data_IF_907113183813
#
_entry.id   IF_907113183813
#
_cell.length_a   1.000
_cell.length_b   1.000
_cell.length_c   1.000
_cell.angle_alpha   90.00
_cell.angle_beta   90.00
_cell.angle_gamma   90.00
#
_symmetry.space_group_name_H-M   'P 1'
#
loop_
_entity.id
_entity.type
_entity.pdbx_description
1 polymer ?
#
# COMPACT_ATOMS: atom_id res chain seq x y z
N UNK A 1 -9.83 68.77 -24.09
CA UNK A 1 -9.64 67.77 -23.54
C UNK A 1 -8.76 66.65 -24.66
N UNK A 2 -7.46 67.13 -24.97
CA UNK A 2 -6.43 67.01 -23.69
C UNK A 2 -6.49 65.82 -22.89
N UNK A 3 -5.83 64.73 -23.44
CA UNK A 3 -5.00 63.60 -22.81
C UNK A 3 -4.73 62.92 -23.67
N UNK A 4 -3.46 63.01 -24.33
CA UNK A 4 -1.68 62.59 -23.70
C UNK A 4 -1.27 61.00 -24.11
N UNK A 5 -2.03 60.74 -25.16
CA UNK A 5 -0.82 58.96 -24.73
C UNK A 5 0.68 58.88 -24.94
N UNK A 6 1.09 58.99 -23.94
CA UNK A 6 2.20 59.01 -23.74
C UNK A 6 2.83 58.57 -22.26
N UNK A 7 2.77 56.65 -22.47
CA UNK A 7 3.53 56.22 -21.27
C UNK A 7 4.77 55.41 -22.14
N UNK A 8 6.19 55.36 -22.64
CA UNK A 8 7.02 54.88 -23.06
C UNK A 8 7.52 54.17 -21.77
N UNK A 9 8.47 53.19 -22.13
CA UNK A 9 9.45 52.65 -21.03
C UNK A 9 9.02 51.88 -19.58
N UNK A 10 9.12 50.32 -19.44
CA UNK A 10 10.62 49.70 -19.45
C UNK A 10 9.93 48.24 -18.97
N UNK A 11 11.15 47.71 -19.55
CA UNK A 11 11.40 46.55 -19.68
C UNK A 11 11.50 46.07 -18.00
N UNK A 12 10.67 45.00 -17.42
CA UNK A 12 10.93 44.25 -16.13
C UNK A 12 10.72 42.71 -16.85
N UNK A 13 11.27 42.24 -16.82
CA UNK A 13 11.44 40.30 -16.68
C UNK A 13 10.95 40.42 -14.87
N UNK A 14 9.63 40.30 -14.78
CA UNK A 14 8.73 39.26 -13.83
C UNK A 14 9.74 38.71 -13.77
N UNK A 15 10.69 38.62 -13.46
CA UNK A 15 11.33 37.29 -12.27
C UNK A 15 10.07 37.00 -11.26
N UNK A 16 9.39 35.97 -11.62
CA UNK A 16 9.11 35.69 -10.82
C UNK A 16 9.99 34.85 -9.82
N UNK A 17 10.06 35.45 -8.87
CA UNK A 17 10.47 35.21 -7.46
C UNK A 17 9.42 34.07 -7.25
N UNK A 18 9.43 32.67 -7.06
CA UNK A 18 9.12 31.51 -6.34
C UNK A 18 9.98 32.22 -5.59
N UNK A 19 8.74 32.44 -4.50
CA UNK A 19 9.09 32.10 -2.33
C UNK A 19 9.58 30.71 -2.60
N UNK A 20 10.94 30.60 -2.24
CA UNK A 20 11.10 29.63 -1.54
C UNK A 20 10.47 29.27 -0.27
N UNK A 21 9.38 28.51 -0.43
CA UNK A 21 8.76 27.54 0.68
C UNK A 21 10.01 26.78 1.53
N UNK A 22 10.04 27.00 3.02
CA UNK A 22 10.97 26.48 3.54
C UNK A 22 10.85 25.06 3.23
N UNK A 23 11.75 24.41 2.69
CA UNK A 23 12.22 22.99 2.54
C UNK A 23 11.11 21.88 3.40
N UNK A 24 10.10 21.34 2.83
CA UNK A 24 9.46 20.51 2.93
C UNK A 24 9.90 19.13 1.88
N UNK A 25 10.33 18.26 2.26
CA UNK A 25 10.73 16.90 1.15
C UNK A 25 9.89 16.94 0.68
N UNK A 26 9.38 16.65 -0.76
CA UNK A 26 9.51 16.14 -2.00
C UNK A 26 9.41 14.95 -1.50
N UNK A 27 8.52 14.17 -1.17
CA UNK A 27 9.13 12.28 -0.66
C UNK A 27 9.01 11.79 -1.94
N UNK A 28 10.02 11.36 -2.60
CA UNK A 28 9.89 10.23 -3.79
C UNK A 28 8.65 9.62 -3.79
N UNK A 29 8.28 9.35 -5.20
CA UNK A 29 6.74 8.74 -5.45
C UNK A 29 7.12 7.56 -4.95
N UNK A 30 5.76 6.90 -4.08
CA UNK A 30 6.01 5.58 -3.69
C UNK A 30 6.02 4.66 -4.73
N UNK A 31 7.33 3.98 -4.76
CA UNK A 31 7.76 2.95 -5.98
C UNK A 31 6.52 1.48 -6.13
N UNK A 32 6.14 1.67 -7.01
CA UNK A 32 4.87 0.26 -7.13
C UNK A 32 5.54 -0.98 -7.45
N UNK A 33 5.14 -2.35 -6.88
CA UNK A 33 5.42 -3.52 -7.31
C UNK A 33 5.91 -3.39 -8.40
N UNK A 34 6.78 -4.29 -9.12
CA UNK A 34 7.29 -4.74 -10.96
C UNK A 34 6.89 -6.44 -10.71
N UNK A 35 6.79 -6.91 -9.51
CA UNK A 35 6.63 -7.96 -9.78
C UNK A 35 6.21 -8.89 -8.31
N UNK A 36 5.99 -9.63 -8.12
CA UNK A 36 5.68 -10.98 -6.61
C UNK A 36 6.21 -12.14 -6.47
N UNK A 37 6.54 -12.21 -5.10
CA UNK A 37 7.00 -13.51 -4.49
C UNK A 37 8.10 -13.76 -3.71
N UNK A 38 8.82 -12.50 -3.53
CA UNK A 38 10.66 -12.11 -3.17
C UNK A 38 10.76 -11.86 -1.97
N UNK A 39 9.39 -11.07 -1.33
CA UNK A 39 9.12 -10.88 -0.06
C UNK A 39 10.00 -9.39 -0.27
N UNK A 40 10.43 -8.91 -1.13
CA UNK A 40 10.74 -7.44 -1.03
C UNK A 40 9.99 -5.89 -1.41
N UNK A 41 10.65 -4.70 -1.10
CA UNK A 41 9.45 -3.99 -1.79
C UNK A 41 8.43 -3.78 -3.11
N UNK A 42 9.49 -4.27 -4.34
CA UNK A 42 9.58 -4.57 -5.47
C UNK A 42 8.54 -5.54 -6.21
N UNK A 43 8.88 -7.22 -4.81
CA UNK A 43 8.28 -8.17 -5.21
C UNK A 43 8.23 -8.71 -3.75
N UNK A 44 6.68 -8.20 -3.64
CA UNK A 44 6.24 -8.44 -2.15
C UNK A 44 5.81 -10.09 -2.70
N UNK A 45 5.50 -10.68 -1.43
CA UNK A 45 5.35 -11.92 -1.27
C UNK A 45 3.37 -11.39 -1.50
N UNK A 46 2.47 -12.38 -2.36
CA UNK A 46 1.08 -12.65 -2.33
C UNK A 46 0.73 -12.85 -1.02
N UNK A 47 -0.47 -12.66 -0.69
CA UNK A 47 -1.13 -13.52 0.41
C UNK A 47 -1.20 -14.88 0.27
N UNK A 48 -1.50 -15.55 -1.18
CA UNK A 48 -1.31 -16.90 -1.35
C UNK A 48 -0.09 -17.48 -1.02
N UNK A 49 0.86 -16.55 -0.83
CA UNK A 49 2.47 -17.37 -0.93
C UNK A 49 2.56 -17.91 0.81
N UNK A 50 1.70 -16.49 1.63
CA UNK A 50 1.97 -16.55 2.97
C UNK A 50 0.86 -17.91 3.49
N UNK A 51 -0.18 -18.26 2.86
CA UNK A 51 -1.21 -19.03 3.34
C UNK A 51 -0.93 -20.55 2.74
N UNK A 52 0.02 -20.46 1.25
CA UNK A 52 0.69 -21.51 1.21
C UNK A 52 2.23 -21.96 2.48
N UNK A 53 2.62 -21.18 2.74
CA UNK A 53 3.73 -21.47 3.65
C UNK A 53 5.11 -20.98 3.59
N UNK A 54 4.92 -20.57 2.04
CA UNK A 54 6.34 -19.97 1.59
C UNK A 54 7.22 -19.28 2.15
N UNK A 55 5.99 -18.44 2.92
CA UNK A 55 6.98 -17.16 4.35
C UNK A 55 6.70 -18.05 5.37
N UNK A 56 8.51 -18.15 5.70
CA UNK A 56 8.90 -18.90 6.82
C UNK A 56 8.85 -17.65 8.07
N UNK A 57 8.61 -18.35 9.14
CA UNK A 57 8.97 -16.92 10.35
C UNK A 57 10.43 -17.21 10.93
N UNK A 58 11.29 -16.71 9.62
CA UNK A 58 12.58 -15.92 10.44
C UNK A 58 13.04 -15.15 11.10
N UNK A 59 11.93 -14.68 11.38
CA UNK A 59 12.10 -13.11 12.20
C UNK A 59 12.55 -12.00 11.47
N UNK A 60 12.85 -12.20 10.50
CA UNK A 60 13.04 -11.18 9.80
C UNK A 60 11.54 -10.32 9.06
N UNK A 61 11.22 -9.17 8.72
CA UNK A 61 10.24 -8.79 8.32
C UNK A 61 10.35 -8.77 6.53
N UNK A 62 8.98 -8.79 6.07
CA UNK A 62 9.01 -9.01 4.81
C UNK A 62 7.99 -8.16 4.15
N UNK A 63 7.87 -7.76 3.07
CA UNK A 63 7.22 -7.20 2.31
C UNK A 63 5.80 -8.68 1.80
N UNK A 64 4.40 -7.84 1.62
CA UNK A 64 3.12 -8.84 1.73
C UNK A 64 2.12 -7.56 0.96
N UNK A 65 1.74 -7.96 -0.09
CA UNK A 65 0.82 -7.20 -1.00
C UNK A 65 -0.53 -7.79 -0.66
N UNK A 66 -1.97 -7.30 -0.78
CA UNK A 66 -2.66 -7.85 -0.80
C UNK A 66 -4.18 -6.93 -0.84
N UNK A 67 -5.22 -7.19 -1.18
CA UNK A 67 -6.49 -6.25 -0.82
C UNK A 67 -6.84 -6.36 0.43
N UNK A 68 -7.06 -5.08 1.26
CA UNK A 68 -7.95 -4.97 2.58
C UNK A 68 -9.10 -5.43 2.40
N UNK A 69 -9.55 -6.63 2.87
CA UNK A 69 -11.16 -6.89 3.06
C UNK A 69 -11.52 -7.00 4.10
N UNK A 70 -11.20 -6.77 5.45
CA UNK A 70 -11.87 -6.04 6.43
C UNK A 70 -11.04 -6.35 7.82
N UNK A 71 -11.96 -6.59 8.51
CA UNK A 71 -11.34 -6.69 10.11
C UNK A 71 -11.57 -8.44 11.00
N UNK A 72 -10.76 -8.69 11.81
CA UNK A 72 -11.16 -9.49 12.90
C UNK A 72 -11.62 -9.14 14.46
N UNK A 73 -12.91 -9.43 14.68
CA UNK A 73 -12.77 -9.45 16.54
C UNK A 73 -12.10 -10.79 17.62
N UNK A 74 -10.71 -10.53 17.69
CA UNK A 74 -10.15 -11.70 19.01
C UNK A 74 -9.90 -13.29 18.10
N UNK A 75 -10.68 -13.44 17.17
CA UNK A 75 -10.54 -14.40 16.08
C UNK A 75 -11.18 -14.42 15.02
N UNK A 76 -10.34 -15.41 13.57
CA UNK A 76 -11.47 -15.51 12.41
C UNK A 76 -12.80 -15.82 11.92
N UNK A 77 -12.80 -16.43 13.67
CA UNK A 77 -14.40 -16.87 13.46
C UNK A 77 -15.28 -15.77 13.33
N UNK A 78 -14.69 -14.59 13.87
CA UNK A 78 -15.48 -13.27 14.00
C UNK A 78 -15.16 -12.34 13.13
N UNK A 79 -15.26 -12.37 11.83
CA UNK A 79 -15.27 -11.00 10.93
C UNK A 79 -15.89 -9.75 10.47
N UNK A 80 -15.07 -8.84 10.25
CA UNK A 80 -16.42 -8.15 9.69
C UNK A 80 -15.79 -7.63 8.40
N UNK A 81 -16.36 -7.96 6.99
CA UNK A 81 -16.03 -7.46 5.92
C UNK A 81 -16.46 -6.22 4.86
N UNK A 82 -16.30 -5.15 5.79
CA UNK A 82 -17.34 -3.91 5.50
C UNK A 82 -16.48 -3.18 5.38
N UNK A 83 -16.33 -1.71 4.79
CA UNK A 83 -15.69 -0.21 4.54
C UNK A 83 -14.62 0.10 6.09
N UNK A 84 -16.15 -0.37 6.95
CA UNK A 84 -15.97 0.49 8.16
C UNK A 84 -16.28 -0.32 9.68
N UNK A 85 -15.30 -1.25 10.02
CA UNK A 85 -15.26 -2.42 10.84
C UNK A 85 -15.46 -1.69 11.99
N UNK A 86 -16.27 -2.07 13.00
CA UNK A 86 -15.62 -2.12 14.48
C UNK A 86 -14.55 -1.74 14.84
N UNK A 87 -13.31 -2.77 14.35
CA UNK A 87 -12.08 -3.13 15.08
C UNK A 87 -10.77 -2.56 13.83
N UNK A 88 -9.89 -1.73 14.97
CA UNK A 88 -8.69 -1.26 14.49
C UNK A 88 -7.47 -1.75 14.89
N UNK A 89 -7.52 -2.79 15.40
CA UNK A 89 -6.28 -4.14 15.56
C UNK A 89 -5.49 -4.62 14.77
N UNK A 90 -6.37 -4.81 13.28
CA UNK A 90 -5.95 -5.68 12.19
C UNK A 90 -6.89 -5.35 11.56
N UNK A 91 -5.79 -5.56 9.99
CA UNK A 91 -6.56 -5.62 8.75
C UNK A 91 -6.40 -6.74 8.50
N UNK A 92 -7.21 -8.03 7.87
CA UNK A 92 -7.41 -8.74 6.75
C UNK A 92 -7.15 -8.48 5.65
N UNK A 93 -6.33 -9.31 4.63
CA UNK A 93 -5.59 -8.98 3.49
C UNK A 93 -6.18 -10.55 2.84
N UNK A 94 -6.80 -10.31 1.50
CA UNK A 94 -6.74 -11.33 0.34
C UNK A 94 -6.17 -10.92 -0.92
N UNK A 95 -6.07 -12.67 -2.08
CA UNK A 95 -5.95 -12.13 -2.81
C UNK A 95 -6.99 -11.87 -3.99
N UNK A 96 -8.14 -11.83 -3.22
CA UNK A 96 -9.19 -11.69 -4.27
C UNK A 96 -9.88 -9.97 -3.03
N UNK A 97 -10.12 -9.11 -3.87
CA UNK A 97 -11.21 -7.60 -3.19
C UNK A 97 -12.20 -8.07 -3.13
N UNK A 98 -12.86 -9.00 -3.50
CA UNK A 98 -14.48 -9.23 -2.99
C UNK A 98 -14.72 -10.25 -1.95
N UNK A 99 -13.13 -10.69 -1.61
CA UNK A 99 -12.86 -12.03 -0.74
C UNK A 99 -13.98 -11.59 1.12
N UNK A 100 -14.96 -12.60 0.99
CA UNK A 100 -16.00 -12.61 2.61
C UNK A 100 -15.80 -14.13 2.92
N UNK A 101 -14.81 -14.44 2.67
CA UNK A 101 -13.89 -15.85 3.63
C UNK A 101 -12.87 -15.87 4.15
N UNK A 102 -12.51 -16.06 5.43
CA UNK A 102 -11.89 -15.35 6.14
C UNK A 102 -10.50 -17.08 6.08
N UNK A 103 -10.87 -17.97 5.32
CA UNK A 103 -10.13 -18.92 5.26
C UNK A 103 -8.93 -18.53 4.18
N UNK A 104 -9.38 -17.66 3.04
CA UNK A 104 -8.57 -16.67 2.32
C UNK A 104 -7.40 -15.54 2.65
N UNK A 105 -7.63 -15.22 3.74
CA UNK A 105 -7.02 -13.64 4.07
C UNK A 105 -5.92 -14.37 5.14
N UNK A 106 -5.05 -13.42 5.36
CA UNK A 106 -4.26 -13.17 6.15
C UNK A 106 -4.12 -12.13 6.92
N UNK A 107 -4.33 -12.29 8.24
CA UNK A 107 -4.32 -11.56 9.06
C UNK A 107 -3.25 -10.41 9.39
N UNK A 108 -3.26 -9.28 9.62
CA UNK A 108 -2.18 -8.27 10.09
C UNK A 108 -2.15 -7.56 11.21
N UNK A 109 -1.61 -7.89 12.06
CA UNK A 109 -1.67 -7.28 13.72
C UNK A 109 -1.28 -5.87 13.51
N UNK A 110 -2.07 -4.96 13.82
CA UNK A 110 -1.88 -3.34 13.76
C UNK A 110 -1.26 -2.98 15.57
N UNK A 111 -0.23 -3.16 16.29
CA UNK A 111 -0.16 -3.01 17.52
C UNK A 111 -0.21 -1.92 17.89
N UNK A 112 0.58 -0.43 16.97
CA UNK A 112 0.54 0.97 17.19
C UNK A 112 -0.33 1.98 17.20
N UNK A 113 -0.22 2.93 17.51
CA UNK A 113 -1.25 3.96 17.39
C UNK A 113 -1.23 4.51 15.34
N UNK A 114 0.13 3.83 15.75
CA UNK A 114 0.89 4.38 14.00
C UNK A 114 -0.10 4.12 12.97
N UNK A 115 0.26 2.87 13.44
CA UNK A 115 -0.02 1.67 12.23
C UNK A 115 -1.89 1.52 12.20
N UNK A 116 -2.51 2.00 13.38
CA UNK A 116 -4.30 2.21 13.32
C UNK A 116 -4.47 3.07 12.74
N UNK A 117 -3.76 3.90 12.70
CA UNK A 117 -4.29 5.14 11.88
C UNK A 117 -3.82 5.40 10.84
N UNK A 118 -2.76 4.59 10.06
CA UNK A 118 -2.09 4.70 8.54
C UNK A 118 -3.36 3.46 8.08
N UNK A 119 -3.50 2.21 8.30
CA UNK A 119 -3.60 1.27 7.88
C UNK A 119 -5.48 0.05 8.00
N UNK A 120 -5.73 0.19 9.21
CA UNK A 120 -6.96 0.42 9.41
C UNK A 120 -7.91 0.66 9.21
N UNK A 121 -9.10 -0.26 8.44
CA UNK A 121 -10.24 0.51 7.80
C UNK A 121 -10.54 1.46 8.24
N UNK A 122 -11.16 1.62 9.87
CA UNK A 122 -11.89 2.12 10.68
C UNK A 122 -11.66 3.70 10.01
N UNK A 123 -10.25 3.82 10.35
CA UNK A 123 -9.27 4.86 10.18
C UNK A 123 -9.25 5.48 8.42
N UNK A 124 -9.28 4.07 7.37
CA UNK A 124 -9.10 4.55 5.76
C UNK A 124 -10.43 3.42 5.43
N UNK A 125 -11.80 4.06 5.81
CA UNK A 125 -12.51 3.59 4.77
C UNK A 125 -11.97 3.42 3.78
N UNK A 126 -11.59 4.22 2.84
CA UNK A 126 -11.65 3.96 1.15
C UNK A 126 -10.76 2.99 1.08
N UNK A 127 -10.02 2.45 1.73
CA UNK A 127 -9.21 1.33 1.53
C UNK A 127 -9.98 0.22 1.53
N UNK A 128 -11.18 -0.13 1.91
CA UNK A 128 -11.77 -1.03 1.82
C UNK A 128 -11.67 -1.50 -0.19
N UNK A 129 -11.59 -3.06 -0.22
CA UNK A 129 -10.85 -3.31 -1.27
C UNK A 129 -9.89 -2.87 -2.33
N UNK A 130 -8.81 -1.96 -1.34
CA UNK A 130 -7.84 -1.42 -2.03
C UNK A 130 -6.77 -2.37 -1.45
N UNK A 131 -5.81 -1.55 -2.62
CA UNK A 131 -4.24 -3.26 -2.73
C UNK A 131 -3.76 -1.97 -1.40
N UNK A 132 -3.10 -2.68 -0.60
CA UNK A 132 -2.16 -2.37 0.42
C UNK A 132 -0.91 -3.24 0.57
N UNK A 133 -0.12 -2.76 0.63
CA UNK A 133 1.11 -3.62 1.00
C UNK A 133 1.82 -3.12 2.10
N UNK A 134 2.17 -4.31 3.17
CA UNK A 134 2.89 -4.16 4.31
C UNK A 134 3.83 -5.08 4.67
N UNK A 135 4.80 -4.25 5.18
CA UNK A 135 6.06 -4.85 5.81
C UNK A 135 5.87 -5.77 7.04
N UNK A 136 5.76 -6.59 7.07
CA UNK A 136 5.55 -7.47 9.01
C UNK A 136 6.84 -8.73 8.90
N UNK A 137 6.70 -9.20 10.24
CA UNK A 137 7.17 -10.61 10.56
C UNK A 137 6.39 -11.48 10.46
N UNK A 138 6.53 -12.29 9.61
CA UNK A 138 5.68 -13.93 9.83
C UNK A 138 5.55 -14.05 10.93
N UNK A 139 4.55 -14.76 11.32
CA UNK A 139 3.85 -15.44 12.42
C UNK A 139 2.57 -15.76 12.66
N UNK A 140 2.42 -16.71 13.31
CA UNK A 140 0.97 -17.23 13.45
C UNK A 140 0.04 -16.05 14.46
N UNK A 141 -0.84 -15.87 13.91
CA UNK A 141 -1.92 -15.09 14.30
C UNK A 141 -3.48 -15.16 13.83
N UNK A 142 -3.92 -15.39 15.01
CA UNK A 142 -5.72 -15.85 14.96
C UNK A 142 -5.43 -17.58 14.65
N UNK A 143 -4.51 -18.06 14.95
CA UNK A 143 -4.17 -19.67 14.26
C UNK A 143 -3.88 -19.73 13.21
N UNK A 144 -3.83 -18.54 12.06
CA UNK A 144 -3.57 -18.79 10.73
C UNK A 144 -1.98 -18.43 10.45
N UNK A 145 -1.56 -18.39 9.61
CA UNK A 145 -0.19 -17.13 8.66
C UNK A 145 -0.55 -16.23 9.12
N UNK A 146 -0.56 -15.38 9.29
CA UNK A 146 -0.60 -13.81 9.69
C UNK A 146 1.47 -13.10 9.50
N UNK A 147 1.12 -11.75 9.52
CA UNK A 147 1.76 -11.14 9.80
C UNK A 147 1.62 -10.22 11.57
N UNK A 148 2.75 -9.74 11.85
CA UNK A 148 3.17 -8.88 13.16
C UNK A 148 4.30 -8.41 12.74
N UNK A 149 4.08 -7.44 14.02
CA UNK A 149 5.38 -6.54 14.42
C UNK A 149 5.22 -5.25 12.61
N UNK A 150 5.06 -4.93 12.39
CA UNK A 150 4.54 -4.32 11.13
C UNK A 150 5.62 -3.20 11.41
N UNK A 151 6.23 -2.67 10.60
CA UNK A 151 7.52 -1.85 10.56
C UNK A 151 7.32 -0.77 9.50
N UNK A 152 6.86 -1.07 8.33
CA UNK A 152 6.34 -0.59 7.06
C UNK A 152 5.31 -0.60 6.54
N UNK A 153 4.25 0.16 5.83
CA UNK A 153 3.24 0.03 4.70
C UNK A 153 2.60 1.21 4.13
N UNK A 154 2.12 0.96 3.28
CA UNK A 154 1.53 1.92 2.10
C UNK A 154 0.06 1.24 1.79
N UNK A 155 -0.72 1.93 1.09
CA UNK A 155 -1.82 2.31 0.30
C UNK A 155 -1.61 2.18 -1.27
N UNK A 156 -1.69 1.36 -1.76
CA UNK A 156 -1.31 1.74 -3.91
C UNK A 156 -3.12 1.78 -4.11
N UNK A 157 -3.48 2.58 -4.11
CA UNK A 157 -4.77 2.85 -4.33
C UNK A 157 -4.82 2.85 -5.83
N UNK A 158 -5.92 1.83 -6.49
CA UNK A 158 -6.60 2.42 -7.91
C UNK A 158 -5.13 1.08 -8.39
N UNK A 159 -4.36 0.55 -7.68
CA UNK A 159 -3.56 -0.33 -8.53
C UNK A 159 -4.01 -2.34 -8.44
N UNK A 160 -3.85 -2.96 -9.39
CA UNK A 160 -4.66 -4.23 -9.32
C UNK A 160 -3.92 -5.26 -9.25
N UNK A 161 -2.99 -5.82 -8.11
CA UNK A 161 -1.96 -6.72 -7.94
C UNK A 161 -2.56 -8.04 -8.81
N UNK A 162 -3.81 -8.34 -9.23
CA UNK A 162 -3.73 -9.47 -9.76
C UNK A 162 -3.05 -9.55 -11.10
N UNK A 163 -2.50 -8.43 -12.26
CA UNK A 163 -2.15 -8.08 -13.15
C UNK A 163 -0.74 -8.22 -13.00
N UNK A 164 0.09 -8.35 -11.86
CA UNK A 164 1.12 -8.45 -11.86
C UNK A 164 2.55 -9.80 -12.19
N UNK A 165 3.21 -10.16 -12.69
CA UNK A 165 3.56 -11.05 -13.05
C UNK A 165 4.35 -11.67 -11.32
N UNK A 166 4.77 -12.72 -11.68
CA UNK A 166 5.45 -14.06 -10.69
C UNK A 166 6.97 -13.89 -11.05
N UNK A 167 6.84 -13.17 -12.15
CA UNK A 167 8.69 -13.10 -12.94
C UNK A 167 8.90 -11.40 -12.84
N UNK A 168 9.85 -11.57 -11.98
CA UNK A 168 10.15 -9.78 -12.41
C UNK A 168 11.01 -9.67 -13.37
N UNK A 169 11.13 -10.24 -14.46
CA UNK A 169 12.25 -10.68 -15.89
C UNK A 169 11.82 -10.48 -17.07
N UNK A 170 10.31 -10.71 -16.99
CA UNK A 170 9.31 -10.56 -18.51
C UNK A 170 9.23 -9.57 -18.65
N UNK A 171 9.43 -8.21 -18.80
CA UNK A 171 9.24 -6.75 -19.46
C UNK A 171 9.91 -6.47 -19.91
N UNK A 172 11.44 -7.33 -20.54
CA UNK A 172 12.68 -6.93 -21.16
C UNK A 172 12.88 -7.47 -22.91
N UNK A 173 11.61 -8.72 -22.88
CA UNK A 173 10.97 -9.50 -23.91
C UNK A 173 10.60 -8.85 -25.42
N UNK A 174 10.68 -7.41 -24.82
CA UNK A 174 9.87 -6.70 -26.28
C UNK A 174 10.75 -6.33 -26.83
N UNK A 175 12.36 -6.38 -26.98
CA UNK A 175 13.04 -5.98 -28.04
C UNK A 175 12.89 -6.27 -29.59
N UNK A 176 12.37 -5.98 -29.95
CA UNK A 176 12.47 -5.45 -31.60
C UNK A 176 13.06 -6.78 -32.18
N UNK A 177 11.90 -7.75 -32.94
CA UNK A 177 12.60 -8.35 -33.97
C UNK A 177 12.68 -7.45 -34.92
N UNK A 178 13.56 -7.45 -35.81
CA UNK A 178 14.00 -6.98 -36.86
C UNK A 178 13.85 -7.52 -38.50
#
# INVERSE_FOLDING_TARGET
MLLLCLCALLASCQKMTLDEEPGGGAGEPARLPVGTGLGTEDCPFTVGDVLAGVVSPQGRPVWVAGYAVGAAYRTLATCDFSPSPAYSSNILLSSDSLCTDASRCVPVELSTQKWKTLLSLPANPAGYRQCVMVQGTPATYYKTSGLRKVCAGRWLYGFDLSGVSRDPQEWQADTISW
#
